data_IF_869493253886
#
_entry.id   IF_869493253886
#
_cell.length_a   1.000
_cell.length_b   1.000
_cell.length_c   1.000
_cell.angle_alpha   90.00
_cell.angle_beta   90.00
_cell.angle_gamma   90.00
#
_symmetry.space_group_name_H-M   'P 1'
#
loop_
_entity.id
_entity.type
_entity.pdbx_description
1 polymer ?
#
# COMPACT_ATOMS: atom_id res chain seq x y z
N UNK A 1 10.49 -41.83 69.38
CA UNK A 1 10.87 -41.23 69.72
C UNK A 1 12.55 -41.12 68.38
N UNK A 2 12.58 -39.76 67.63
CA UNK A 2 13.05 -39.69 66.51
C UNK A 2 13.30 -38.43 66.03
N UNK A 3 14.57 -37.42 67.01
CA UNK A 3 14.56 -36.15 66.56
C UNK A 3 15.01 -36.24 65.37
N UNK A 4 14.41 -34.79 65.24
CA UNK A 4 14.61 -33.65 63.38
C UNK A 4 15.75 -33.28 63.11
N UNK A 5 17.36 -34.30 63.28
CA UNK A 5 18.66 -33.30 62.85
C UNK A 5 18.41 -32.19 61.77
N UNK A 6 17.78 -30.88 61.82
CA UNK A 6 18.36 -30.25 60.95
C UNK A 6 19.56 -29.58 60.50
N UNK A 7 19.94 -30.30 59.85
CA UNK A 7 21.68 -29.94 59.01
C UNK A 7 21.65 -28.35 58.99
N UNK A 8 22.46 -27.66 60.29
CA UNK A 8 22.74 -26.63 60.33
C UNK A 8 23.75 -26.30 58.89
N UNK A 9 23.02 -25.50 57.70
CA UNK A 9 23.80 -24.80 56.67
C UNK A 9 24.72 -24.16 56.74
N UNK A 10 25.79 -24.57 56.43
CA UNK A 10 26.83 -24.23 56.83
C UNK A 10 26.98 -22.58 56.66
N UNK A 11 26.98 -21.22 56.83
CA UNK A 11 26.64 -19.68 56.43
C UNK A 11 27.97 -19.67 55.72
N UNK A 12 29.66 -19.95 56.45
CA UNK A 12 29.98 -20.02 55.26
C UNK A 12 30.34 -20.31 54.00
N UNK A 13 29.70 -21.76 53.74
CA UNK A 13 29.65 -22.51 51.93
C UNK A 13 28.57 -21.63 51.53
N UNK A 14 26.87 -21.24 52.08
CA UNK A 14 25.91 -20.48 51.48
C UNK A 14 26.89 -18.95 50.74
N UNK A 15 27.59 -18.42 51.70
CA UNK A 15 28.32 -16.87 51.42
C UNK A 15 29.30 -17.69 50.22
N UNK A 16 30.19 -18.62 50.25
CA UNK A 16 31.01 -19.32 48.87
C UNK A 16 30.19 -19.20 47.60
N UNK A 17 29.41 -20.47 47.64
CA UNK A 17 28.89 -20.42 46.63
C UNK A 17 27.90 -19.27 45.55
N UNK A 18 27.75 -18.26 47.07
CA UNK A 18 26.55 -16.90 46.61
C UNK A 18 28.09 -15.92 46.28
N UNK A 19 29.16 -16.10 46.26
CA UNK A 19 29.98 -15.04 45.84
C UNK A 19 30.35 -15.79 44.58
N UNK A 20 30.65 -17.09 44.10
CA UNK A 20 30.96 -18.02 43.54
C UNK A 20 29.56 -17.84 42.08
N UNK A 21 28.46 -18.00 42.37
CA UNK A 21 27.01 -17.16 41.34
C UNK A 21 27.27 -15.93 41.62
N UNK A 22 27.87 -14.62 42.19
CA UNK A 22 27.90 -13.77 41.85
C UNK A 22 29.14 -13.45 40.97
N UNK A 23 30.63 -14.01 41.16
CA UNK A 23 31.47 -14.01 39.90
C UNK A 23 30.58 -14.32 38.89
N UNK A 24 30.24 -15.67 38.87
CA UNK A 24 29.81 -16.26 37.50
C UNK A 24 28.85 -15.13 36.75
N UNK A 25 27.99 -14.64 37.48
CA UNK A 25 27.15 -13.81 36.76
C UNK A 25 27.66 -12.37 36.32
N UNK A 26 28.90 -12.06 37.00
CA UNK A 26 29.76 -10.92 36.50
C UNK A 26 30.65 -11.28 35.37
N UNK A 27 30.59 -12.82 35.64
CA UNK A 27 31.69 -13.31 34.03
C UNK A 27 30.96 -13.39 33.19
N UNK A 28 29.70 -13.58 33.19
CA UNK A 28 27.98 -14.19 32.03
C UNK A 28 28.21 -12.76 31.72
N UNK A 29 27.93 -11.39 32.69
CA UNK A 29 27.34 -10.29 32.57
C UNK A 29 28.62 -9.16 31.51
N UNK A 30 29.61 -9.48 31.82
CA UNK A 30 30.62 -9.28 31.09
C UNK A 30 30.96 -9.78 29.56
N UNK A 31 30.03 -10.73 29.07
CA UNK A 31 29.78 -10.91 28.13
C UNK A 31 28.57 -10.51 27.39
N UNK A 32 28.40 -9.07 27.77
CA UNK A 32 27.57 -7.96 27.07
C UNK A 32 28.89 -7.87 26.10
N UNK A 33 28.68 -7.45 24.34
CA UNK A 33 29.45 -7.14 23.91
C UNK A 33 29.82 -5.49 24.12
N UNK A 34 30.66 -5.51 24.76
CA UNK A 34 31.40 -4.41 24.65
C UNK A 34 32.05 -4.11 23.44
N UNK A 35 31.24 -3.22 22.43
CA UNK A 35 31.86 -2.42 21.89
C UNK A 35 33.28 -1.86 22.04
N UNK A 36 34.10 -2.96 22.34
CA UNK A 36 35.65 -2.25 22.52
C UNK A 36 35.77 -1.03 21.60
N UNK A 37 35.70 0.15 22.37
CA UNK A 37 35.87 1.43 21.90
C UNK A 37 38.07 1.69 21.67
N UNK A 38 38.72 0.95 20.97
CA UNK A 38 39.71 0.36 20.89
C UNK A 38 40.01 0.34 19.35
N UNK A 39 40.32 1.53 18.88
CA UNK A 39 40.76 1.68 17.07
C UNK A 39 41.66 0.52 17.15
N UNK A 40 41.70 -0.61 17.09
CA UNK A 40 42.27 -1.95 16.90
C UNK A 40 41.83 -1.93 15.45
N UNK A 41 42.92 -1.26 14.50
CA UNK A 41 42.95 -1.49 13.11
C UNK A 41 42.74 -3.37 12.54
N UNK A 42 42.07 -3.30 11.98
CA UNK A 42 41.97 -4.50 11.20
C UNK A 42 42.92 -5.07 10.33
N UNK A 43 44.19 -5.77 10.46
CA UNK A 43 45.11 -6.33 9.65
C UNK A 43 45.14 -7.30 8.48
N UNK A 44 45.31 -6.45 7.51
CA UNK A 44 44.78 -6.18 6.44
C UNK A 44 45.92 -7.16 5.33
N UNK A 45 47.37 -7.55 6.05
CA UNK A 45 48.35 -8.25 6.01
C UNK A 45 48.26 -9.48 6.28
N UNK A 46 47.13 -9.77 7.54
CA UNK A 46 46.81 -11.63 8.01
C UNK A 46 45.80 -11.81 6.92
N UNK A 47 45.51 -11.62 6.09
CA UNK A 47 44.58 -12.04 4.97
C UNK A 47 45.39 -12.80 3.97
N UNK A 48 45.08 -14.22 3.82
CA UNK A 48 45.96 -15.42 3.07
C UNK A 48 45.58 -14.79 2.14
N UNK A 49 45.19 -14.67 1.33
CA UNK A 49 43.84 -14.24 0.02
C UNK A 49 44.20 -12.56 -0.44
N UNK A 50 44.39 -11.84 0.50
CA UNK A 50 44.26 -10.66 -0.60
C UNK A 50 44.65 -9.87 -1.40
N UNK A 51 45.93 -10.68 -2.38
CA UNK A 51 46.61 -10.19 -3.03
C UNK A 51 45.18 -10.54 -4.24
N UNK A 52 44.63 -11.50 -4.23
CA UNK A 52 43.53 -11.50 -5.39
C UNK A 52 42.46 -10.64 -5.58
N UNK A 53 42.72 -9.58 -4.72
CA UNK A 53 41.48 -8.30 -4.86
C UNK A 53 42.07 -7.37 -5.41
N UNK A 54 41.81 -6.45 -6.06
CA UNK A 54 41.93 -5.04 -6.56
C UNK A 54 41.27 -4.33 -5.71
N UNK A 55 41.95 -3.43 -4.60
CA UNK A 55 41.64 -2.57 -3.68
C UNK A 55 42.21 -1.42 -4.06
N UNK A 56 40.82 -0.21 -4.02
CA UNK A 56 41.81 0.89 -3.57
C UNK A 56 42.73 1.48 -2.76
N UNK A 57 42.96 2.26 -2.52
CA UNK A 57 43.67 3.03 -1.45
C UNK A 57 42.72 3.21 -0.31
N UNK A 58 41.44 4.19 -0.81
CA UNK A 58 40.60 4.04 0.20
C UNK A 58 39.85 3.11 0.67
N UNK A 59 39.49 2.03 -0.27
CA UNK A 59 38.61 0.81 0.40
C UNK A 59 39.51 -0.02 1.39
N UNK A 60 41.02 -0.18 1.18
CA UNK A 60 41.84 -0.87 2.14
C UNK A 60 41.99 0.36 3.33
N UNK A 61 41.71 1.47 2.99
CA UNK A 61 41.67 1.86 4.83
C UNK A 61 40.53 2.05 5.26
N UNK A 62 39.33 1.89 4.65
CA UNK A 62 37.62 1.31 5.10
C UNK A 62 37.98 0.05 5.84
N UNK A 63 38.06 -1.08 4.87
CA UNK A 63 38.46 -2.28 5.54
C UNK A 63 39.70 -2.76 6.82
N UNK A 64 40.52 -1.81 6.73
CA UNK A 64 41.82 -1.51 8.10
C UNK A 64 40.60 -1.09 9.20
N UNK A 65 39.99 -0.39 9.18
CA UNK A 65 38.72 0.78 9.74
C UNK A 65 37.00 -0.07 10.18
N UNK A 66 37.02 -0.70 9.60
CA UNK A 66 35.77 -1.38 9.52
C UNK A 66 35.86 -2.66 9.19
N UNK A 67 36.63 -3.24 9.43
CA UNK A 67 36.82 -5.24 8.33
C UNK A 67 35.72 -5.03 7.53
N UNK A 68 35.24 -4.41 6.68
CA UNK A 68 34.46 -4.51 5.76
C UNK A 68 34.55 -3.25 4.41
N UNK A 69 34.49 -3.16 3.42
CA UNK A 69 34.76 -1.89 2.50
C UNK A 69 33.55 -2.61 1.28
N UNK A 70 33.44 -1.39 0.77
CA UNK A 70 32.07 -1.48 -0.18
C UNK A 70 32.99 -0.99 -1.63
N UNK A 71 32.67 -1.67 -2.58
CA UNK A 71 33.06 -0.56 -3.65
C UNK A 71 31.80 -0.86 -5.34
N UNK A 72 32.42 0.50 -5.66
CA UNK A 72 31.21 0.31 -6.94
C UNK A 72 31.21 -1.29 -7.74
N UNK A 73 30.24 -1.89 -8.40
CA UNK A 73 30.87 -3.21 -9.33
C UNK A 73 29.10 -2.92 -9.89
N UNK A 74 29.59 -3.74 -11.57
CA UNK A 74 28.46 -3.27 -12.53
C UNK A 74 28.25 -4.19 -13.28
N UNK A 75 27.74 -5.26 -12.02
CA UNK A 75 26.74 -6.60 -12.83
C UNK A 75 25.42 -6.42 -13.21
N UNK A 76 24.93 -7.01 -13.83
CA UNK A 76 23.19 -6.98 -14.06
C UNK A 76 22.92 -8.18 -12.95
N UNK A 77 23.04 -9.18 -12.84
CA UNK A 77 22.61 -10.25 -11.96
C UNK A 77 23.87 -10.71 -10.96
N UNK A 78 22.76 -10.91 -9.31
CA UNK A 78 23.90 -11.59 -8.58
C UNK A 78 24.64 -12.35 -8.01
N UNK A 79 24.00 -13.00 -9.55
CA UNK A 79 24.49 -14.58 -10.37
C UNK A 79 25.69 -14.11 -10.91
N UNK A 80 25.81 -13.25 -11.18
CA UNK A 80 26.77 -12.63 -12.05
C UNK A 80 28.33 -12.49 -11.45
N UNK A 81 27.98 -11.89 -10.14
CA UNK A 81 28.94 -12.14 -9.00
C UNK A 81 29.69 -13.09 -8.28
N UNK A 82 28.87 -14.02 -8.19
CA UNK A 82 29.24 -15.35 -8.15
C UNK A 82 29.90 -16.10 -8.97
N UNK A 83 29.61 -16.07 -10.08
CA UNK A 83 30.42 -16.65 -11.42
C UNK A 83 31.65 -16.15 -11.49
N UNK A 84 31.88 -14.57 -11.50
CA UNK A 84 33.35 -14.35 -11.41
C UNK A 84 34.27 -14.34 -9.56
N UNK A 85 33.53 -14.62 -9.02
CA UNK A 85 34.12 -14.84 -7.69
C UNK A 85 34.80 -16.13 -8.13
N UNK A 86 34.11 -16.99 -8.55
CA UNK A 86 34.42 -18.22 -8.80
C UNK A 86 35.33 -18.91 -10.01
N UNK A 87 35.08 -17.85 -10.75
CA UNK A 87 36.44 -17.96 -11.92
C UNK A 87 37.75 -17.17 -11.57
N UNK A 88 37.73 -16.23 -10.68
CA UNK A 88 39.03 -15.95 -10.13
C UNK A 88 39.13 -16.26 -8.91
N UNK A 89 38.66 -17.06 -8.60
CA UNK A 89 38.88 -17.70 -7.02
C UNK A 89 39.08 -17.18 -6.11
N UNK A 90 37.94 -16.09 -6.04
CA UNK A 90 37.51 -15.30 -4.93
C UNK A 90 36.84 -15.90 -3.92
N UNK A 91 36.55 -16.22 -2.57
CA UNK A 91 35.93 -16.39 -1.43
C UNK A 91 34.14 -15.71 -1.95
N UNK A 92 33.10 -16.39 -2.06
CA UNK A 92 32.12 -16.67 -1.89
C UNK A 92 31.37 -16.28 -0.43
N UNK A 93 30.41 -15.38 -0.27
CA UNK A 93 29.58 -15.19 0.75
C UNK A 93 28.13 -14.97 0.02
N UNK A 94 27.56 -15.86 0.06
CA UNK A 94 25.81 -15.73 -0.30
C UNK A 94 25.05 -15.61 0.74
N UNK A 95 24.03 -14.85 0.80
CA UNK A 95 23.62 -13.75 1.27
C UNK A 95 21.98 -14.50 1.13
N UNK A 96 21.13 -13.68 2.19
CA UNK A 96 19.77 -14.60 1.69
C UNK A 96 19.21 -13.68 0.75
N UNK A 97 19.88 -12.48 -0.03
CA UNK A 97 19.43 -12.10 -1.13
C UNK A 97 19.15 -12.55 -2.58
N UNK A 98 20.12 -13.30 -2.31
CA UNK A 98 20.00 -14.34 -3.81
C UNK A 98 18.96 -15.23 -3.69
N UNK A 99 18.43 -15.74 -2.56
CA UNK A 99 16.79 -16.63 -2.56
C UNK A 99 15.64 -15.36 -2.47
N UNK A 100 16.02 -14.12 -2.13
CA UNK A 100 14.79 -13.19 -2.50
C UNK A 100 14.96 -12.85 -3.46
N UNK A 101 15.85 -12.18 -4.08
CA UNK A 101 15.73 -11.73 -5.68
C UNK A 101 15.17 -13.06 -6.43
N UNK A 102 15.91 -13.83 -6.51
CA UNK A 102 15.48 -15.39 -7.39
C UNK A 102 13.61 -15.20 -7.00
N UNK A 103 13.20 -15.80 -5.66
CA UNK A 103 11.63 -15.17 -5.58
C UNK A 103 11.36 -14.02 -6.04
N UNK A 104 11.93 -12.96 -6.03
CA UNK A 104 11.17 -11.65 -6.66
C UNK A 104 11.05 -12.03 -8.37
N UNK A 105 12.31 -12.27 -8.73
CA UNK A 105 12.22 -12.56 -10.28
C UNK A 105 10.98 -13.76 -10.94
N UNK A 106 10.90 -14.88 -9.96
CA UNK A 106 10.24 -15.73 -10.25
C UNK A 106 8.80 -15.42 -10.13
N UNK A 107 8.50 -14.52 -9.08
CA UNK A 107 6.91 -13.62 -8.90
C UNK A 107 6.76 -12.88 -10.33
N UNK A 108 7.47 -12.18 -10.49
CA UNK A 108 7.66 -11.51 -11.60
C UNK A 108 7.00 -12.00 -12.89
N UNK A 109 7.44 -13.02 -13.51
CA UNK A 109 7.89 -13.35 -14.39
C UNK A 109 6.15 -14.24 -14.48
N UNK A 110 6.02 -14.79 -13.27
CA UNK A 110 4.60 -15.65 -12.93
C UNK A 110 3.26 -14.48 -13.23
N UNK A 111 3.19 -13.41 -13.00
CA UNK A 111 2.42 -12.30 -12.38
C UNK A 111 2.66 -11.94 -14.19
N UNK A 112 3.39 -11.54 -14.92
CA UNK A 112 3.29 -11.19 -15.90
C UNK A 112 3.11 -11.99 -17.04
N UNK A 113 3.05 -13.73 -17.07
CA UNK A 113 2.65 -14.53 -17.88
C UNK A 113 0.98 -14.75 -17.79
N UNK A 114 0.50 -14.61 -16.13
CA UNK A 114 -0.54 -14.68 -16.03
C UNK A 114 -1.43 -13.49 -16.85
N UNK A 115 -1.11 -12.26 -16.37
CA UNK A 115 -1.62 -10.83 -17.22
C UNK A 115 -1.86 -10.85 -18.43
N UNK A 116 -0.48 -11.44 -19.39
CA UNK A 116 -0.53 -11.44 -20.53
C UNK A 116 -1.53 -12.56 -21.69
N UNK A 117 -1.72 -13.96 -20.66
CA UNK A 117 -2.00 -14.76 -21.32
C UNK A 117 -3.37 -14.84 -21.24
N UNK A 118 -4.03 -14.37 -20.09
CA UNK A 118 -4.60 -14.82 -18.61
C UNK A 118 -5.64 -13.30 -18.69
N UNK A 119 -5.21 -12.79 -18.07
CA UNK A 119 -6.24 -11.72 -17.28
C UNK A 119 -6.35 -10.61 -18.46
N UNK A 120 -5.37 -9.99 -19.02
CA UNK A 120 -5.99 -9.18 -20.09
C UNK A 120 -7.16 -9.48 -20.78
N UNK A 121 -7.22 -10.97 -21.44
CA UNK A 121 -8.45 -10.70 -22.35
C UNK A 121 -9.73 -11.54 -21.96
N UNK A 122 -9.39 -11.77 -20.03
CA UNK A 122 -10.60 -11.66 -19.39
C UNK A 122 -11.33 -10.56 -18.84
N UNK A 123 -10.44 -9.43 -18.38
CA UNK A 123 -10.33 -7.96 -18.72
C UNK A 123 -11.13 -7.28 -19.45
N UNK A 124 -10.33 -7.22 -20.67
CA UNK A 124 -11.78 -6.90 -22.19
C UNK A 124 -13.07 -7.47 -22.03
N UNK A 125 -13.55 -8.88 -21.79
CA UNK A 125 -14.16 -9.50 -21.72
C UNK A 125 -15.59 -9.28 -20.42
N UNK A 126 -14.58 -9.21 -19.24
CA UNK A 126 -15.18 -8.56 -18.14
C UNK A 126 -15.84 -6.61 -18.77
N UNK A 127 -15.24 -5.89 -18.97
CA UNK A 127 -15.40 -4.53 -19.44
C UNK A 127 -16.30 -4.73 -20.20
N UNK A 128 -16.34 -5.37 -21.34
CA UNK A 128 -17.62 -5.60 -22.59
C UNK A 128 -18.75 -6.41 -21.70
N UNK A 129 -19.06 -7.03 -21.06
CA UNK A 129 -20.05 -7.54 -20.62
C UNK A 129 -20.76 -6.46 -19.43
N UNK A 130 -19.51 -5.44 -18.64
CA UNK A 130 -20.30 -4.57 -17.70
C UNK A 130 -20.85 -3.98 -18.54
N UNK A 131 -20.05 -2.89 -19.56
CA UNK A 131 -20.61 -2.07 -20.31
C UNK A 131 -22.11 -2.33 -21.09
N UNK A 132 -22.59 -3.60 -21.53
CA UNK A 132 -23.65 -4.06 -21.82
C UNK A 132 -24.53 -4.00 -21.11
N UNK A 133 -24.27 -4.40 -19.63
CA UNK A 133 -25.16 -4.47 -18.42
C UNK A 133 -25.72 -3.37 -17.99
N UNK A 134 -24.61 -2.32 -17.76
CA UNK A 134 -24.98 -0.97 -17.54
C UNK A 134 -26.06 -0.24 -18.69
N UNK A 135 -25.67 -0.75 -19.79
CA UNK A 135 -27.36 0.05 -20.80
C UNK A 135 -27.75 -0.78 -20.42
N UNK A 136 -28.04 -2.26 -20.26
CA UNK A 136 -29.42 -3.18 -20.07
C UNK A 136 -30.50 -2.11 -18.56
N UNK A 137 -29.13 -2.19 -17.68
CA UNK A 137 -30.03 -1.22 -16.67
C UNK A 137 -30.05 0.18 -16.85
N UNK A 138 -29.62 0.96 -17.99
CA UNK A 138 -30.40 2.36 -18.37
C UNK A 138 -30.96 1.89 -19.10
N UNK A 139 -31.37 1.07 -19.93
CA UNK A 139 -32.87 1.24 -20.86
C UNK A 139 -33.82 0.46 -20.08
N UNK A 140 -33.75 -0.06 -18.84
CA UNK A 140 -34.63 -0.82 -16.98
C UNK A 140 -35.11 0.38 -16.51
N UNK A 141 -34.17 1.59 -16.09
CA UNK A 141 -34.38 2.47 -15.15
C UNK A 141 -35.56 3.65 -15.83
N UNK A 142 -36.47 3.68 -14.87
CA UNK A 142 -37.64 4.61 -14.73
C UNK A 142 -37.55 5.71 -14.45
N UNK A 143 -36.59 5.94 -12.87
CA UNK A 143 -36.25 7.39 -11.97
C UNK A 143 -35.18 7.75 -12.43
N UNK A 144 -35.09 9.17 -12.85
CA UNK A 144 -33.70 9.86 -13.35
C UNK A 144 -33.12 9.75 -12.81
N UNK A 145 -32.84 9.88 -11.11
CA UNK A 145 -31.61 9.41 -10.49
C UNK A 145 -30.68 7.86 -11.13
N UNK A 146 -31.79 6.99 -10.95
CA UNK A 146 -30.83 5.33 -11.75
C UNK A 146 -30.46 5.46 -12.90
N UNK A 147 -31.46 6.23 -14.07
CA UNK A 147 -31.35 6.16 -15.26
C UNK A 147 -29.98 7.43 -15.54
N UNK A 148 -29.65 7.95 -14.51
CA UNK A 148 -28.19 8.91 -14.10
C UNK A 148 -27.61 8.12 -13.85
N UNK A 149 -27.17 7.62 -12.83
CA UNK A 149 -26.10 6.23 -12.19
C UNK A 149 -25.79 5.63 -13.34
N UNK A 150 -26.70 4.83 -13.86
CA UNK A 150 -26.64 3.95 -14.61
C UNK A 150 -26.01 4.57 -15.85
N UNK A 151 -26.27 5.80 -16.46
CA UNK A 151 -25.88 6.27 -17.48
C UNK A 151 -24.02 6.49 -16.96
N UNK A 152 -23.72 7.03 -16.04
CA UNK A 152 -22.55 7.36 -15.35
C UNK A 152 -21.92 5.85 -15.29
N UNK A 153 -22.26 4.67 -14.77
CA UNK A 153 -21.68 3.44 -15.24
C UNK A 153 -21.44 2.93 -16.46
N UNK A 154 -21.74 3.39 -17.57
CA UNK A 154 -21.85 3.14 -19.18
C UNK A 154 -20.33 4.24 -19.47
N UNK A 155 -19.95 5.31 -18.73
CA UNK A 155 -19.04 6.20 -18.99
C UNK A 155 -17.94 6.06 -18.11
N UNK A 156 -18.03 5.03 -17.09
CA UNK A 156 -17.16 4.87 -16.02
C UNK A 156 -16.43 3.49 -16.98
N UNK A 157 -17.27 2.40 -17.52
CA UNK A 157 -16.44 1.36 -18.43
C UNK A 157 -16.22 1.50 -19.67
N UNK A 158 -16.52 2.37 -20.43
CA UNK A 158 -16.11 3.39 -21.59
C UNK A 158 -15.07 3.50 -21.24
N UNK A 159 -14.66 4.22 -20.53
CA UNK A 159 -12.89 4.67 -19.68
C UNK A 159 -12.39 3.79 -20.16
N UNK A 160 -12.60 2.61 -19.76
CA UNK A 160 -11.65 1.39 -19.63
C UNK A 160 -11.41 0.49 -20.62
N UNK A 161 -12.77 0.33 -21.30
CA UNK A 161 -12.68 -0.04 -23.02
C UNK A 161 -12.22 0.90 -23.71
N UNK A 162 -11.90 2.03 -23.81
CA UNK A 162 -10.78 2.88 -24.32
C UNK A 162 -9.56 2.58 -24.35
N UNK A 163 -8.86 1.82 -23.26
CA UNK A 163 -7.49 1.55 -22.99
C UNK A 163 -7.70 0.43 -23.75
N UNK A 164 -8.50 -0.24 -24.32
CA UNK A 164 -8.25 -1.78 -24.93
C UNK A 164 -8.96 -1.16 -26.44
N UNK A 165 -9.55 -0.50 -26.63
CA UNK A 165 -10.02 -0.27 -28.25
C UNK A 165 -10.19 1.55 -28.34
N UNK A 166 -9.34 2.25 -28.87
CA UNK A 166 -9.16 3.29 -29.02
C UNK A 166 -10.48 4.43 -29.60
N UNK A 167 -10.79 3.35 -30.49
CA UNK A 167 -12.15 3.88 -31.30
C UNK A 167 -13.06 3.84 -30.95
N UNK A 168 -13.32 2.77 -29.78
CA UNK A 168 -14.66 2.48 -29.15
C UNK A 168 -15.51 3.96 -29.00
N UNK A 169 -16.54 4.04 -29.04
CA UNK A 169 -17.97 5.07 -29.10
C UNK A 169 -18.87 4.82 -27.96
N UNK A 170 -18.31 5.97 -27.08
CA UNK A 170 -19.30 5.75 -25.50
C UNK A 170 -20.60 5.74 -25.82
N UNK A 171 -20.95 6.66 -26.75
CA UNK A 171 -22.74 6.67 -27.08
C UNK A 171 -23.22 7.71 -25.90
N UNK A 172 -24.97 7.53 -25.24
CA UNK A 172 -25.13 7.85 -25.01
C UNK A 172 -25.07 9.36 -23.88
N UNK A 173 -24.50 10.58 -24.78
CA UNK A 173 -23.80 11.76 -24.19
C UNK A 173 -22.78 11.73 -23.47
N UNK A 174 -22.08 10.58 -23.64
CA UNK A 174 -20.72 10.38 -22.94
C UNK A 174 -19.67 11.01 -23.50
N UNK A 175 -19.55 10.57 -24.99
CA UNK A 175 -18.53 10.92 -25.61
C UNK A 175 -17.21 11.92 -25.31
N UNK A 176 -17.56 13.13 -24.70
CA UNK A 176 -16.66 14.02 -24.25
C UNK A 176 -16.74 13.82 -22.70
N UNK A 177 -17.24 13.69 -21.84
CA UNK A 177 -16.53 13.36 -20.80
C UNK A 177 -15.76 12.02 -21.19
N UNK A 178 -15.85 10.99 -21.50
CA UNK A 178 -14.89 9.37 -21.55
C UNK A 178 -13.53 10.55 -22.44
N UNK A 179 -13.70 10.76 -23.54
CA UNK A 179 -12.36 11.01 -24.07
C UNK A 179 -11.79 12.30 -22.75
N UNK A 180 -12.16 13.62 -22.53
CA UNK A 180 -11.30 14.13 -21.56
C UNK A 180 -10.75 13.11 -20.49
N UNK A 181 -11.49 12.17 -19.60
CA UNK A 181 -10.83 10.95 -19.15
C UNK A 181 -9.23 10.19 -19.37
N UNK A 182 -9.74 10.07 -20.91
CA UNK A 182 -8.82 9.20 -21.27
C UNK A 182 -7.62 10.42 -21.77
N UNK A 183 -7.74 11.44 -22.33
CA UNK A 183 -6.85 12.75 -22.26
C UNK A 183 -6.40 12.71 -21.04
N UNK A 184 -6.71 12.83 -19.32
CA UNK A 184 -6.17 12.94 -18.16
C UNK A 184 -5.34 11.85 -17.83
N UNK A 185 -6.09 10.61 -18.42
CA UNK A 185 -5.02 9.66 -18.15
C UNK A 185 -4.03 9.23 -19.45
N UNK A 186 -4.09 9.86 -20.24
CA UNK A 186 -2.68 9.97 -21.25
C UNK A 186 -1.73 10.76 -20.84
N UNK A 187 -2.03 12.42 -20.29
CA UNK A 187 -1.72 13.27 -20.05
C UNK A 187 -0.43 13.30 -18.88
N UNK A 188 -0.85 12.48 -17.71
CA UNK A 188 -0.55 12.11 -16.52
C UNK A 188 -0.37 13.01 -15.45
N UNK A 189 -0.90 14.64 -15.82
CA UNK A 189 -0.59 15.69 -15.30
C UNK A 189 -0.65 15.93 -13.51
N UNK A 190 -1.16 14.66 -12.66
CA UNK A 190 -1.17 14.95 -11.56
C UNK A 190 -2.68 15.09 -10.96
N UNK A 191 -3.18 15.86 -10.75
CA UNK A 191 -4.66 16.08 -9.84
C UNK A 191 -5.33 16.85 -11.26
N UNK A 192 -6.37 16.17 -11.56
CA UNK A 192 -7.86 16.81 -12.37
C UNK A 192 -8.97 16.22 -11.85
N UNK A 193 -10.02 17.08 -12.67
CA UNK A 193 -11.35 16.89 -12.20
C UNK A 193 -11.72 15.52 -13.03
N UNK A 194 -12.71 14.81 -12.17
CA UNK A 194 -13.10 13.31 -12.70
C UNK A 194 -14.21 13.85 -13.63
N UNK A 195 -14.58 14.00 -14.73
CA UNK A 195 -15.55 14.35 -15.86
C UNK A 195 -16.71 13.44 -15.79
N UNK A 196 -16.64 12.05 -15.05
CA UNK A 196 -17.70 11.37 -14.97
C UNK A 196 -18.46 12.20 -13.54
N UNK A 197 -18.14 12.91 -12.81
CA UNK A 197 -19.06 13.63 -11.44
C UNK A 197 -19.72 14.98 -12.29
N UNK A 198 -20.47 14.83 -13.54
CA UNK A 198 -21.07 15.74 -13.95
C UNK A 198 -22.39 16.47 -13.11
N UNK A 199 -22.42 15.80 -12.04
CA UNK A 199 -23.37 16.84 -10.62
C UNK A 199 -22.60 17.51 -9.67
N UNK A 200 -21.05 17.70 -9.76
CA UNK A 200 -20.39 18.27 -8.90
C UNK A 200 -20.54 19.94 -9.72
N UNK A 201 -21.16 20.70 -9.15
CA UNK A 201 -20.81 22.34 -9.98
C UNK A 201 -20.11 23.16 -9.09
N UNK A 202 -19.51 23.55 -9.96
CA UNK A 202 -18.21 24.13 -10.00
C UNK A 202 -16.96 24.02 -8.92
N UNK A 203 -15.88 22.79 -9.48
CA UNK A 203 -15.04 21.92 -9.01
C UNK A 203 -14.14 22.71 -8.61
N UNK A 204 -13.72 22.36 -7.44
CA UNK A 204 -12.68 23.49 -6.69
C UNK A 204 -11.52 22.36 -5.60
N UNK A 205 -10.42 22.17 -5.80
CA UNK A 205 -9.72 20.90 -5.11
C UNK A 205 -9.94 21.47 -3.70
N UNK A 206 -10.12 22.75 -3.13
CA UNK A 206 -10.02 23.28 -1.75
C UNK A 206 -11.51 22.80 -1.47
N UNK A 207 -12.79 22.64 -1.70
CA UNK A 207 -13.84 22.78 -1.42
C UNK A 207 -14.71 20.56 -2.41
N UNK A 208 -14.48 20.76 -3.27
CA UNK A 208 -14.36 19.41 -3.76
C UNK A 208 -13.23 18.71 -3.98
N UNK A 209 -12.73 18.53 -3.23
CA UNK A 209 -11.52 17.39 -3.24
C UNK A 209 -11.62 16.37 -3.77
N UNK A 210 -12.61 15.68 -3.17
CA UNK A 210 -13.04 14.38 -3.58
C UNK A 210 -13.53 14.03 -4.57
N UNK A 211 -13.43 14.94 -5.88
CA UNK A 211 -14.16 15.23 -7.05
C UNK A 211 -12.87 15.38 -7.98
N UNK A 212 -11.62 15.06 -7.75
CA UNK A 212 -10.09 15.00 -8.06
C UNK A 212 -9.82 13.51 -8.14
N UNK A 213 -8.96 13.28 -9.21
CA UNK A 213 -8.13 12.13 -9.14
C UNK A 213 -6.71 12.66 -9.74
N UNK A 214 -5.47 11.45 -8.91
CA UNK A 214 -3.87 11.75 -9.55
C UNK A 214 -3.94 11.07 -10.87
N UNK A 215 -3.82 11.33 -11.78
CA UNK A 215 -3.49 10.88 -12.75
C UNK A 215 -2.19 10.60 -13.29
N UNK A 216 -1.16 10.86 -12.24
CA UNK A 216 -0.07 10.47 -12.26
C UNK A 216 0.56 9.32 -12.15
N UNK A 217 -0.54 8.77 -11.55
CA UNK A 217 -0.80 7.21 -11.15
C UNK A 217 -0.58 6.40 -12.14
N UNK A 218 -1.53 7.11 -13.18
CA UNK A 218 -1.48 6.20 -14.70
C UNK A 218 -0.32 6.05 -15.85
N UNK A 219 1.15 6.66 -14.86
CA UNK A 219 2.35 6.36 -15.87
C UNK A 219 2.57 4.88 -15.74
N UNK A 220 2.70 4.21 -16.58
CA UNK A 220 3.04 2.73 -16.86
C UNK A 220 4.50 2.61 -16.29
N UNK A 221 5.02 1.93 -15.04
CA UNK A 221 6.36 1.60 -14.19
C UNK A 221 6.74 0.19 -14.54
N UNK A 222 7.92 -0.06 -14.35
CA UNK A 222 8.04 -1.99 -14.33
C UNK A 222 7.98 -2.72 -15.44
N UNK A 223 7.57 -3.98 -15.11
CA UNK A 223 7.30 -4.57 -16.35
C UNK A 223 5.92 -4.41 -17.04
N UNK A 224 5.33 -3.45 -16.75
CA UNK A 224 4.21 -2.60 -17.51
C UNK A 224 4.55 -1.96 -18.95
N UNK A 225 5.86 -1.38 -18.62
CA UNK A 225 6.31 -0.68 -19.98
C UNK A 225 7.12 -1.71 -21.21
N UNK A 226 6.60 -2.84 -21.07
CA UNK A 226 7.38 -4.12 -21.77
C UNK A 226 6.63 -3.40 -23.29
N UNK A 227 5.17 -3.63 -23.34
CA UNK A 227 4.59 -3.65 -24.66
C UNK A 227 3.09 -2.62 -24.55
N UNK A 228 2.43 -2.46 -25.53
CA UNK A 228 1.10 -1.72 -25.22
C UNK A 228 -0.03 -2.83 -24.78
N UNK A 229 -0.06 -4.14 -24.63
CA UNK A 229 -0.87 -5.02 -24.05
C UNK A 229 -0.97 -4.77 -22.65
N UNK A 230 0.31 -4.60 -21.99
CA UNK A 230 0.61 -4.59 -20.44
C UNK A 230 0.26 -3.00 -20.23
N UNK A 231 0.62 -2.08 -21.05
CA UNK A 231 0.73 -0.71 -20.74
C UNK A 231 -0.85 -0.22 -20.72
N UNK A 232 -1.85 -1.06 -21.77
CA UNK A 232 -3.25 -0.73 -21.41
C UNK A 232 -4.01 -1.52 -20.76
N UNK A 233 -3.39 -2.82 -20.51
CA UNK A 233 -3.97 -3.61 -19.10
C UNK A 233 -3.75 -2.75 -17.90
N UNK A 234 -2.74 -2.10 -17.54
CA UNK A 234 -2.20 -0.80 -16.99
C UNK A 234 -3.06 -0.08 -16.38
N UNK A 235 -3.30 0.60 -17.33
CA UNK A 235 -4.31 1.76 -17.48
C UNK A 235 -5.87 1.33 -16.83
N UNK A 236 -6.25 0.27 -17.48
CA UNK A 236 -7.58 0.02 -17.63
C UNK A 236 -7.96 -0.41 -15.53
N UNK A 237 -7.20 -1.50 -15.59
CA UNK A 237 -6.73 -1.53 -13.94
C UNK A 237 -6.52 -0.65 -13.09
N UNK A 238 -5.91 0.30 -13.40
CA UNK A 238 -5.76 1.40 -12.47
C UNK A 238 -6.80 2.20 -12.19
N UNK A 239 -7.65 2.49 -13.44
CA UNK A 239 -8.72 3.18 -13.31
C UNK A 239 -9.74 2.28 -12.38
N UNK A 240 -10.05 0.73 -12.91
CA UNK A 240 -11.26 0.34 -12.14
C UNK A 240 -10.52 0.28 -10.43
N UNK A 241 -9.15 0.17 -10.22
CA UNK A 241 -8.68 0.26 -8.49
C UNK A 241 -8.53 1.89 -8.18
N UNK A 242 -8.49 2.58 -8.73
CA UNK A 242 -8.26 4.33 -8.55
C UNK A 242 -9.66 4.85 -8.43
N UNK A 243 -10.51 4.79 -9.19
CA UNK A 243 -11.60 5.13 -9.01
C UNK A 243 -12.64 4.93 -7.92
N UNK A 244 -12.97 5.82 -6.98
CA UNK A 244 -13.62 5.66 -5.89
C UNK A 244 -15.19 6.21 -6.00
N UNK A 245 -15.85 5.26 -5.44
CA UNK A 245 -17.26 5.55 -4.97
C UNK A 245 -17.57 6.25 -3.51
N UNK A 246 -17.28 7.34 -2.90
CA UNK A 246 -17.24 7.37 -1.80
C UNK A 246 -18.80 7.56 -1.18
N UNK A 247 -18.97 6.96 0.09
CA UNK A 247 -20.39 6.79 0.97
C UNK A 247 -20.86 7.98 1.44
N UNK A 248 -19.91 8.92 1.92
CA UNK A 248 -20.13 10.72 2.47
C UNK A 248 -18.65 11.08 2.79
N UNK A 249 -18.34 11.81 1.27
CA UNK A 249 -17.49 12.67 0.73
C UNK A 249 -17.10 13.51 1.59
N UNK A 250 -18.18 14.26 2.35
CA UNK A 250 -17.82 15.51 3.38
C UNK A 250 -19.19 14.91 4.09
N UNK A 251 -19.12 16.19 5.18
CA UNK A 251 -20.75 16.08 6.47
C UNK A 251 -21.57 17.01 6.24
N UNK A 252 -21.18 17.82 4.98
CA UNK A 252 -22.61 19.09 4.74
C UNK A 252 -22.75 18.92 3.16
N UNK A 253 -23.98 19.65 3.04
CA UNK A 253 -24.35 19.53 1.75
C UNK A 253 -23.70 20.10 0.74
N UNK A 254 -23.16 20.33 -0.76
CA UNK A 254 -24.35 19.25 -1.25
C UNK A 254 -23.40 17.81 -1.13
N UNK A 255 -22.39 17.73 -0.77
CA UNK A 255 -20.98 16.70 -0.44
C UNK A 255 -22.14 15.12 -0.45
N UNK A 256 -22.86 15.47 1.09
CA UNK A 256 -23.77 14.10 1.24
C UNK A 256 -24.68 14.20 0.06
N UNK A 257 -25.68 14.76 -0.53
CA UNK A 257 -26.15 14.16 -1.57
C UNK A 257 -25.34 13.85 -2.95
N UNK A 258 -23.82 13.86 -3.18
CA UNK A 258 -23.06 13.63 -4.10
C UNK A 258 -22.55 12.36 -3.30
N UNK A 259 -22.47 11.83 -2.14
CA UNK A 259 -22.07 10.19 -1.47
C UNK A 259 -23.35 9.71 -2.06
N UNK A 260 -24.39 9.93 -1.61
CA UNK A 260 -25.63 9.34 -2.19
C UNK A 260 -25.78 8.93 -4.02
N UNK A 261 -25.37 9.67 -4.91
CA UNK A 261 -25.09 9.29 -6.33
C UNK A 261 -24.02 8.69 -6.31
N UNK A 262 -22.78 8.57 -5.70
CA UNK A 262 -21.58 7.67 -5.70
C UNK A 262 -22.12 6.20 -5.11
N UNK A 263 -22.66 6.18 -4.36
CA UNK A 263 -22.92 4.69 -3.50
C UNK A 263 -23.87 4.21 -4.40
N UNK A 264 -24.85 4.90 -5.28
CA UNK A 264 -26.18 4.91 -6.02
C UNK A 264 -25.26 3.83 -7.33
N UNK A 265 -24.42 4.46 -7.82
CA UNK A 265 -23.43 3.97 -8.81
C UNK A 265 -22.83 2.63 -8.70
N UNK A 266 -22.19 2.52 -7.57
CA UNK A 266 -21.34 1.22 -6.85
C UNK A 266 -22.46 0.31 -6.82
N UNK A 267 -23.81 0.83 -6.20
CA UNK A 267 -24.78 -0.17 -5.79
C UNK A 267 -25.49 -0.51 -7.28
N UNK A 268 -25.37 -0.30 -8.20
CA UNK A 268 -26.07 -0.60 -9.49
C UNK A 268 -25.14 -1.48 -10.37
N UNK A 269 -23.39 -1.26 -10.24
CA UNK A 269 -22.70 -1.89 -10.26
C UNK A 269 -22.60 -3.43 -9.67
N UNK A 270 -22.23 -3.69 -8.64
CA UNK A 270 -22.34 -4.70 -7.94
C UNK A 270 -24.15 -5.35 -7.91
N UNK A 271 -25.07 -5.15 -8.06
CA UNK A 271 -26.49 -5.18 -8.69
C UNK A 271 -26.52 -6.07 -10.02
N UNK A 272 -25.31 -5.54 -10.97
CA UNK A 272 -25.13 -6.04 -12.43
C UNK A 272 -24.86 -7.71 -11.83
N UNK A 273 -23.45 -7.11 -11.33
CA UNK A 273 -22.86 -9.07 -10.66
C UNK A 273 -23.35 -9.69 -10.22
N UNK A 274 -24.08 -9.13 -9.29
CA UNK A 274 -25.18 -10.33 -8.64
C UNK A 274 -26.13 -10.97 -9.05
N UNK A 275 -26.34 -10.41 -10.27
CA UNK A 275 -27.80 -10.50 -11.44
C UNK A 275 -26.83 -11.63 -12.86
N UNK A 276 -25.83 -11.59 -12.88
CA UNK A 276 -25.13 -12.05 -13.93
C UNK A 276 -23.92 -13.15 -13.55
N UNK A 277 -24.17 -14.44 -13.44
CA UNK A 277 -22.97 -15.22 -12.95
C UNK A 277 -21.67 -15.41 -14.01
N UNK A 278 -21.95 -15.01 -15.52
CA UNK A 278 -20.42 -14.86 -16.81
C UNK A 278 -20.20 -13.33 -15.62
N UNK A 279 -20.67 -12.44 -15.63
CA UNK A 279 -19.61 -11.09 -15.29
C UNK A 279 -19.33 -11.28 -14.10
N UNK A 280 -20.01 -11.93 -13.00
CA UNK A 280 -19.25 -12.18 -11.44
C UNK A 280 -18.02 -13.04 -11.53
N UNK A 281 -18.02 -14.10 -12.02
CA UNK A 281 -16.81 -15.11 -12.68
C UNK A 281 -15.72 -14.73 -13.68
N UNK A 282 -15.81 -13.52 -14.58
CA UNK A 282 -15.25 -13.01 -14.81
C UNK A 282 -14.19 -11.45 -13.82
N UNK A 283 -15.42 -11.55 -12.71
CA UNK A 283 -14.81 -10.42 -11.88
C UNK A 283 -13.73 -11.12 -10.85
N UNK A 284 -13.74 -12.25 -10.38
CA UNK A 284 -13.68 -13.10 -9.83
C UNK A 284 -12.08 -13.51 -10.04
N UNK A 285 -12.51 -13.78 -11.38
CA UNK A 285 -10.96 -14.39 -12.25
C UNK A 285 -9.79 -13.45 -12.48
N UNK A 286 -10.16 -12.21 -12.27
CA UNK A 286 -9.49 -11.07 -12.10
C UNK A 286 -8.69 -10.82 -10.28
N UNK A 287 -9.88 -10.84 -10.11
CA UNK A 287 -9.72 -10.21 -8.46
C UNK A 287 -9.02 -11.32 -7.76
N UNK A 288 -9.31 -12.32 -7.59
CA UNK A 288 -8.80 -13.79 -6.65
C UNK A 288 -7.02 -14.03 -7.19
N UNK A 289 -6.85 -13.98 -8.33
CA UNK A 289 -5.27 -14.07 -8.19
C UNK A 289 -4.45 -12.69 -8.10
N UNK A 290 -5.19 -11.10 -7.86
CA UNK A 290 -4.74 -10.37 -7.36
C UNK A 290 -4.49 -10.43 -6.08
N UNK A 291 -5.43 -11.07 -5.40
CA UNK A 291 -5.64 -10.79 -4.10
C UNK A 291 -4.42 -12.37 -3.59
N UNK A 292 -4.81 -13.21 -3.75
CA UNK A 292 -3.40 -14.35 -3.97
C UNK A 292 -1.87 -14.00 -3.61
N UNK A 293 -1.84 -12.87 -5.00
CA UNK A 293 -0.11 -12.72 -5.06
C UNK A 293 0.53 -11.31 -4.66
N UNK A 294 -0.92 -10.16 -4.03
CA UNK A 294 -0.30 -9.08 -3.69
C UNK A 294 -1.43 -8.31 -2.49
N UNK A 295 -2.42 -9.48 -2.18
CA UNK A 295 -3.31 -9.77 -0.76
C UNK A 295 -4.67 -8.87 -1.02
N UNK A 296 -5.06 -8.54 -0.42
CA UNK A 296 -6.77 -7.75 0.04
C UNK A 296 -6.76 -6.44 -0.13
N UNK A 297 -8.16 -6.13 -0.68
CA UNK A 297 -8.13 -4.69 -0.41
C UNK A 297 -8.56 -3.99 0.87
N UNK A 298 -8.59 -2.81 1.30
CA UNK A 298 -9.32 -2.62 2.63
C UNK A 298 -9.64 -1.43 2.13
N UNK A 299 -10.31 -1.09 1.12
CA UNK A 299 -11.26 -0.46 0.38
C UNK A 299 -13.00 -1.65 0.45
N UNK A 300 -14.10 -1.07 0.18
CA UNK A 300 -15.33 -2.01 0.18
C UNK A 300 -15.08 -2.39 -1.51
N UNK A 301 -15.82 -3.75 -1.39
CA UNK A 301 -15.15 -3.91 -2.73
C UNK A 301 -16.96 -4.83 -3.13
N UNK A 302 -17.00 -5.63 -4.08
CA UNK A 302 -18.87 -6.33 -5.01
C UNK A 302 -18.90 -7.06 -3.75
N UNK A 303 -18.49 -7.80 -2.92
CA UNK A 303 -19.30 -9.10 -1.93
C UNK A 303 -19.71 -8.29 -1.30
N UNK A 304 -19.20 -6.87 -0.53
CA UNK A 304 -19.73 -6.67 0.49
C UNK A 304 -21.23 -5.68 0.23
N UNK A 305 -20.81 -4.87 -0.57
CA UNK A 305 -22.58 -4.61 -1.58
C UNK A 305 -23.24 -5.52 -1.65
N UNK A 306 -23.07 -6.79 -2.31
CA UNK A 306 -24.18 -7.34 -2.85
C UNK A 306 -24.32 -8.28 -1.33
N UNK A 307 -23.68 -8.37 -0.27
CA UNK A 307 -24.31 -8.90 1.00
C UNK A 307 -25.33 -7.69 1.27
N UNK A 308 -25.10 -6.72 1.75
CA UNK A 308 -25.89 -5.39 1.91
C UNK A 308 -26.82 -5.54 1.04
N UNK A 309 -27.06 -5.44 -0.21
CA UNK A 309 -28.07 -5.20 -1.47
C UNK A 309 -29.06 -6.26 -0.94
N UNK A 310 -28.60 -7.67 -0.90
CA UNK A 310 -30.00 -8.33 -0.43
C UNK A 310 -29.92 -8.48 0.99
N UNK A 311 -29.39 -8.10 2.08
CA UNK A 311 -29.92 -7.62 3.60
C UNK A 311 -31.42 -6.59 3.38
N UNK A 312 -30.92 -5.92 2.36
CA UNK A 312 -31.71 -4.48 2.72
C UNK A 312 -32.93 -3.92 1.43
N UNK A 313 -32.27 -4.67 0.51
CA UNK A 313 -33.55 -4.22 -0.90
C UNK A 313 -34.16 -5.83 -1.07
N UNK A 314 -35.34 -5.38 -1.37
CA UNK A 314 -36.05 -7.13 -1.47
C UNK A 314 -35.73 -7.52 -3.12
N UNK A 315 -35.64 -8.92 -2.83
CA UNK A 315 -35.03 -9.31 -4.27
C UNK A 315 -35.96 -9.25 -5.18
N UNK A 316 -35.92 -9.68 -6.51
CA UNK A 316 -36.91 -9.60 -7.94
C UNK A 316 -37.36 -8.14 -7.92
N UNK A 317 -36.89 -7.51 -7.59
CA UNK A 317 -37.89 -6.26 -7.76
C UNK A 317 -36.93 -4.98 -8.78
N UNK A 318 -37.46 -4.34 -9.61
CA UNK A 318 -37.18 -3.48 -10.26
C UNK A 318 -35.55 -2.49 -9.74
N UNK A 319 -34.61 -2.52 -10.77
CA UNK A 319 -33.35 -1.18 -10.28
C UNK A 319 -34.03 -0.19 -10.06
N UNK A 320 -35.01 0.44 -10.68
CA UNK A 320 -35.69 1.61 -9.38
C UNK A 320 -35.67 1.51 -8.19
N UNK A 321 -36.01 0.20 -7.53
CA UNK A 321 -35.73 -0.11 -5.69
C UNK A 321 -34.71 0.86 -5.18
N UNK A 322 -33.34 1.19 -5.73
CA UNK A 322 -32.57 1.52 -5.04
C UNK A 322 -32.30 3.43 -4.87
N UNK A 323 -33.74 3.53 -5.54
CA UNK A 323 -34.22 5.25 -5.63
C UNK A 323 -34.47 5.42 -4.37
N UNK A 324 -34.82 4.49 -3.34
CA UNK A 324 -35.57 4.66 -2.20
C UNK A 324 -34.52 5.73 -1.30
N UNK A 325 -34.80 6.59 -0.77
CA UNK A 325 -33.64 7.71 -0.14
C UNK A 325 -33.56 7.00 1.51
N UNK A 326 -35.12 6.88 1.80
CA UNK A 326 -34.64 5.90 3.38
C UNK A 326 -33.88 4.98 3.36
N UNK A 327 -33.56 3.48 2.49
CA UNK A 327 -32.89 2.14 1.76
C UNK A 327 -31.54 2.96 2.00
N UNK A 328 -31.68 3.63 0.49
CA UNK A 328 -30.23 4.44 0.68
C UNK A 328 -29.31 4.64 1.51
N UNK A 329 -30.43 5.48 2.62
CA UNK A 329 -29.13 6.00 3.75
C UNK A 329 -29.30 5.13 4.77
N UNK A 330 -30.06 3.67 5.03
CA UNK A 330 -30.03 2.89 5.96
C UNK A 330 -28.51 1.80 4.83
N UNK A 331 -28.45 1.77 3.77
CA UNK A 331 -27.39 0.98 3.14
C UNK A 331 -26.10 1.57 3.28
N UNK A 332 -25.91 2.95 3.27
CA UNK A 332 -24.97 4.25 3.43
C UNK A 332 -24.16 3.80 4.85
N UNK A 333 -25.17 3.87 6.10
CA UNK A 333 -25.10 4.18 7.54
C UNK A 333 -24.27 3.03 7.64
N UNK A 334 -25.07 1.26 7.32
CA UNK A 334 -24.42 -0.11 7.47
C UNK A 334 -22.89 -0.22 6.82
N UNK A 335 -22.67 0.49 5.47
CA UNK A 335 -21.38 0.01 4.62
C UNK A 335 -20.55 0.98 5.62
N UNK A 336 -20.63 2.21 5.92
CA UNK A 336 -19.61 2.94 7.18
C UNK A 336 -19.35 1.56 8.65
N UNK A 337 -20.24 1.03 8.65
CA UNK A 337 -19.55 0.36 9.80
C UNK A 337 -19.03 -1.07 9.39
N UNK A 338 -18.69 -1.02 8.22
CA UNK A 338 -18.13 -2.13 7.61
C UNK A 338 -16.20 -1.64 7.82
N UNK A 339 -15.41 -2.36 7.20
CA UNK A 339 -14.16 -2.17 7.18
C UNK A 339 -13.54 -0.50 6.84
N UNK A 340 -12.70 0.10 7.26
CA UNK A 340 -12.31 1.43 7.25
C UNK A 340 -10.88 1.23 6.16
N UNK A 341 -10.35 1.49 5.43
CA UNK A 341 -8.89 1.75 4.52
C UNK A 341 -8.38 2.49 5.36
N UNK A 342 -6.80 1.65 5.27
CA UNK A 342 -5.76 1.91 6.12
C UNK A 342 -5.01 3.25 5.59
N UNK A 343 -4.70 2.62 3.89
CA UNK A 343 -3.87 3.22 3.07
C UNK A 343 -4.95 4.21 2.28
N UNK A 344 -4.34 5.48 2.13
CA UNK A 344 -5.32 6.44 1.62
C UNK A 344 -4.34 6.72 0.10
N UNK A 345 -5.02 5.77 -0.83
CA UNK A 345 -4.75 5.59 -2.33
C UNK A 345 -5.71 7.39 -2.73
N UNK A 346 -6.01 8.10 -2.50
CA UNK A 346 -6.47 9.79 -3.50
C UNK A 346 -6.37 10.62 -1.95
N UNK A 347 -6.89 12.06 -2.83
CA UNK A 347 -7.25 12.80 -1.83
C UNK A 347 -8.26 12.98 -0.82
N UNK A 348 -7.98 13.25 0.71
CA UNK A 348 -8.45 12.93 1.64
C UNK A 348 -8.29 13.98 2.47
N UNK A 349 -9.73 14.52 3.27
CA UNK A 349 -9.56 15.34 4.00
C UNK A 349 -9.88 14.93 5.12
N UNK A 350 -9.32 15.93 6.37
CA UNK A 350 -10.03 15.53 7.84
C UNK A 350 -11.44 16.60 8.09
N UNK A 351 -12.45 16.03 7.91
CA UNK A 351 -13.46 17.12 8.78
C UNK A 351 -13.36 16.54 9.98
N UNK A 352 -13.60 17.52 10.77
CA UNK A 352 -14.03 17.13 12.63
C UNK A 352 -12.88 15.70 12.57
N UNK A 353 -11.50 15.97 12.02
CA UNK A 353 -10.27 15.69 13.05
C UNK A 353 -10.13 13.69 12.12
N UNK A 354 -11.02 13.44 11.37
CA UNK A 354 -11.34 12.45 10.89
C UNK A 354 -11.44 12.07 9.50
N UNK A 355 -10.40 11.42 8.74
CA UNK A 355 -10.95 11.04 7.57
C UNK A 355 -11.16 10.27 7.04
N UNK A 356 -11.48 9.52 7.97
CA UNK A 356 -12.05 7.90 7.78
C UNK A 356 -13.70 8.30 7.06
N UNK A 357 -14.13 9.99 7.80
CA UNK A 357 -15.43 9.97 6.98
C UNK A 357 -15.54 10.06 5.04
N UNK A 358 -14.47 10.62 4.80
CA UNK A 358 -14.14 11.66 3.39
C UNK A 358 -13.61 10.00 1.97
N UNK A 359 -12.99 8.90 3.09
CA UNK A 359 -12.32 8.09 3.09
C UNK A 359 -13.02 7.00 2.37
N UNK A 360 -13.82 6.40 3.47
CA UNK A 360 -14.57 4.86 2.75
C UNK A 360 -15.47 5.00 1.60
N UNK A 361 -15.18 4.43 0.60
CA UNK A 361 -16.25 4.44 -0.52
C UNK A 361 -15.65 2.91 -1.25
N UNK A 362 -16.62 2.58 -2.32
CA UNK A 362 -16.51 1.41 -3.23
C UNK A 362 -15.37 1.63 -4.33
N UNK A 363 -14.84 0.68 -4.39
CA UNK A 363 -13.97 0.61 -5.63
C UNK A 363 -14.05 -1.01 -6.38
N UNK A 364 -14.06 -0.69 -8.05
CA UNK A 364 -14.84 -1.80 -8.33
C UNK A 364 -13.20 -2.84 -8.28
N UNK A 365 -12.36 -2.86 -8.31
CA UNK A 365 -10.67 -3.25 -8.73
C UNK A 365 -10.03 -2.82 -7.31
N UNK A 366 -10.50 -2.41 -5.94
CA UNK A 366 -9.65 -1.34 -4.98
C UNK A 366 -8.13 -1.77 -4.82
N UNK A 367 -7.14 -1.21 -4.78
CA UNK A 367 -5.93 -1.03 -4.84
C UNK A 367 -5.94 -2.22 -3.55
N UNK A 368 -4.92 -2.56 -2.84
CA UNK A 368 -4.59 -3.30 -1.99
C UNK A 368 -3.57 -3.01 -0.92
N UNK A 369 -4.10 -3.31 0.11
CA UNK A 369 -3.34 -3.08 1.59
C UNK A 369 -1.71 -3.51 1.68
N UNK A 370 -0.89 -2.83 1.59
CA UNK A 370 0.45 -3.08 1.12
C UNK A 370 0.89 -2.77 2.70
N UNK A 371 1.62 -3.61 3.57
CA UNK A 371 2.30 -3.22 4.77
C UNK A 371 3.55 -2.07 4.68
N UNK A 372 4.13 -2.35 3.97
CA UNK A 372 5.14 -1.37 3.66
C UNK A 372 4.88 0.06 3.61
N UNK A 373 3.49 0.20 2.79
CA UNK A 373 3.20 1.61 2.13
C UNK A 373 2.08 2.39 3.75
N UNK A 374 1.57 1.23 4.19
CA UNK A 374 1.04 1.45 5.43
C UNK A 374 2.05 2.05 6.50
N UNK A 375 3.15 1.38 6.73
CA UNK A 375 3.95 1.78 7.62
C UNK A 375 4.35 3.40 7.03
N UNK A 376 5.10 3.44 5.54
CA UNK A 376 5.63 5.00 5.54
C UNK A 376 4.28 5.98 5.67
N UNK A 377 3.28 5.89 5.25
CA UNK A 377 2.08 6.53 5.28
C UNK A 377 1.74 7.15 6.89
N UNK A 378 2.25 6.14 7.78
CA UNK A 378 1.97 6.51 9.52
C UNK A 378 3.27 7.11 9.48
N UNK A 379 4.32 7.25 9.03
CA UNK A 379 5.52 7.85 9.69
C UNK A 379 6.12 9.01 8.64
N UNK A 380 4.85 9.62 7.64
CA UNK A 380 5.05 11.14 7.43
C UNK A 380 3.83 11.95 7.41
N UNK A 381 4.19 13.43 7.37
CA UNK A 381 3.73 14.18 7.85
C UNK A 381 1.87 14.10 7.34
N UNK A 382 0.80 14.57 8.60
CA UNK A 382 -0.32 14.14 8.49
C UNK A 382 -1.17 14.54 9.51
N UNK A 383 -2.51 14.33 9.57
CA UNK A 383 -3.26 15.18 10.91
C UNK A 383 -4.06 13.70 11.75
N UNK A 384 -3.66 13.62 12.47
CA UNK A 384 -4.71 12.71 13.76
C UNK A 384 -5.80 13.67 14.43
N UNK A 385 -6.84 13.34 14.26
CA UNK A 385 -7.82 14.17 15.15
C UNK A 385 -7.22 15.58 15.06
N UNK A 386 -7.13 16.58 15.58
CA UNK A 386 -6.83 17.65 15.97
C UNK A 386 -5.81 18.46 15.63
N UNK A 387 -4.80 17.19 15.90
CA UNK A 387 -3.18 16.96 15.80
C UNK A 387 -2.56 17.15 15.21
N UNK A 388 -1.38 18.14 14.95
CA UNK A 388 -0.73 17.67 13.05
C UNK A 388 0.37 16.99 14.08
N UNK A 389 0.82 16.26 13.43
CA UNK A 389 1.69 14.96 13.57
C UNK A 389 2.92 15.37 12.73
N UNK A 390 4.51 14.73 13.03
CA UNK A 390 5.75 14.81 12.05
C UNK A 390 5.87 16.31 11.62
N UNK A 391 5.67 17.49 12.76
CA UNK A 391 6.60 18.69 12.63
C UNK A 391 8.00 18.32 12.82
N UNK A 392 9.05 18.70 12.27
CA UNK A 392 9.94 19.05 12.67
C UNK A 392 10.64 19.59 13.47
N UNK A 393 11.16 19.16 14.29
CA UNK A 393 12.08 19.26 15.63
C UNK A 393 13.33 19.87 15.74
N UNK A 394 14.05 19.64 14.98
CA UNK A 394 15.95 19.88 14.94
C UNK A 394 16.01 20.94 14.55
N UNK A 395 17.56 20.98 13.67
CA UNK A 395 17.82 22.09 13.30
C UNK A 395 18.82 21.94 11.90
N UNK A 396 18.79 20.94 11.60
CA UNK A 396 19.58 20.45 10.10
C UNK A 396 18.15 20.32 8.74
N UNK A 397 18.75 20.07 8.02
CA UNK A 397 17.79 19.35 6.79
C UNK A 397 17.92 17.84 6.40
N UNK A 398 17.44 17.06 7.14
CA UNK A 398 17.59 15.62 7.13
C UNK A 398 16.95 15.25 5.74
N UNK A 399 16.92 14.03 4.61
CA UNK A 399 16.50 13.75 3.70
C UNK A 399 14.61 14.05 4.01
N UNK A 400 14.51 13.52 5.14
CA UNK A 400 12.96 13.19 4.94
C UNK A 400 11.93 14.93 5.03
N UNK A 401 12.79 15.68 5.27
CA UNK A 401 12.05 16.73 5.70
C UNK A 401 12.36 17.60 4.08
N UNK A 402 10.97 18.50 4.15
CA UNK A 402 10.50 19.66 3.49
C UNK A 402 9.30 20.10 3.55
N UNK A 403 9.62 21.68 3.30
CA UNK A 403 8.65 22.39 3.72
C UNK A 403 7.31 22.63 2.96
N UNK A 404 5.89 22.17 3.54
CA UNK A 404 4.63 22.22 3.20
C UNK A 404 3.80 24.12 3.65
N UNK A 405 3.57 24.62 2.55
CA UNK A 405 2.82 25.70 2.47
C UNK A 405 1.68 25.60 3.26
N UNK A 406 1.99 26.85 4.77
CA UNK A 406 0.99 26.69 5.42
C UNK A 406 1.12 25.43 6.98
N UNK A 407 2.02 24.78 6.75
CA UNK A 407 2.26 24.00 7.91
C UNK A 407 3.88 23.98 8.15
N UNK A 408 4.88 24.65 7.55
CA UNK A 408 6.50 24.41 7.55
C UNK A 408 7.32 23.67 7.65
N UNK A 409 8.06 22.67 8.04
CA UNK A 409 8.92 21.68 8.41
C UNK A 409 8.55 20.64 8.76
N UNK A 410 8.39 19.82 7.92
CA UNK A 410 7.29 18.64 8.08
C UNK A 410 8.40 17.47 7.78
N UNK A 411 7.69 15.92 8.10
CA UNK A 411 8.31 14.94 7.24
C UNK A 411 7.59 14.24 6.31
N UNK A 412 8.78 15.09 5.23
CA UNK A 412 7.49 14.64 3.85
C UNK A 412 7.91 13.29 3.14
N UNK A 413 8.82 12.38 3.60
CA UNK A 413 9.14 11.81 2.56
C UNK A 413 9.96 10.68 4.11
N UNK A 414 9.55 9.01 3.93
CA UNK A 414 10.10 8.06 4.53
C UNK A 414 11.27 7.47 3.68
N UNK A 415 12.19 7.07 4.70
CA UNK A 415 13.19 6.59 4.26
C UNK A 415 12.63 4.85 4.51
N UNK A 416 13.58 3.97 3.45
CA UNK A 416 13.77 2.33 3.81
C UNK A 416 13.97 1.92 4.45
N UNK A 417 14.51 2.73 5.94
CA UNK A 417 15.33 2.02 6.74
C UNK A 417 13.99 1.98 7.95
N UNK A 418 12.64 3.12 7.70
CA UNK A 418 11.64 2.86 8.54
C UNK A 418 10.95 1.59 9.02
N UNK A 419 10.98 0.73 7.41
CA UNK A 419 10.45 -0.39 7.81
C UNK A 419 11.44 -1.19 8.55
N UNK A 420 12.41 -0.92 8.19
CA UNK A 420 13.32 -2.18 8.74
C UNK A 420 13.48 -1.85 10.61
N UNK A 421 13.20 -0.27 11.26
CA UNK A 421 13.04 0.39 12.48
C UNK A 421 12.15 -0.39 12.66
N UNK A 422 10.55 -0.33 12.46
CA UNK A 422 9.44 -0.94 12.45
C UNK A 422 9.27 -2.50 12.84
N UNK A 423 9.95 -3.48 11.98
CA UNK A 423 10.61 -4.60 12.24
C UNK A 423 11.62 -4.52 13.20
N UNK A 424 11.77 -3.66 14.15
CA UNK A 424 12.78 -4.41 15.43
C UNK A 424 14.53 -3.86 14.84
N UNK A 425 14.67 -3.41 13.90
CA UNK A 425 16.37 -3.14 13.58
C UNK A 425 17.10 -2.08 14.27
N UNK A 426 17.52 -1.92 15.45
CA UNK A 426 17.89 -1.09 16.28
C UNK A 426 18.73 -0.32 15.41
N UNK A 427 19.78 -0.61 14.60
CA UNK A 427 20.95 -0.38 13.55
C UNK A 427 20.32 0.82 11.98
N UNK A 428 19.30 0.40 11.98
CA UNK A 428 18.55 1.03 11.09
C UNK A 428 17.80 2.58 11.99
N UNK A 429 17.36 2.17 13.06
CA UNK A 429 16.86 3.45 14.48
C UNK A 429 17.98 4.58 14.19
N UNK A 430 19.40 4.02 14.69
CA UNK A 430 20.38 4.58 14.93
C UNK A 430 20.92 5.72 13.63
N UNK A 431 20.90 5.00 12.61
CA UNK A 431 20.67 5.95 11.41
C UNK A 431 19.84 6.83 11.40
N UNK A 432 18.73 6.74 11.42
CA UNK A 432 17.57 7.53 10.98
C UNK A 432 17.95 8.62 12.47
N UNK A 433 18.55 8.39 13.23
CA UNK A 433 18.86 9.45 14.55
C UNK A 433 19.71 10.02 14.30
N UNK A 434 20.99 9.10 13.55
CA UNK A 434 22.43 10.04 13.55
C UNK A 434 22.10 11.09 12.42
N UNK A 435 21.47 10.59 11.27
CA UNK A 435 20.75 11.54 10.50
C UNK A 435 19.88 12.58 10.39
N UNK A 436 19.47 12.66 11.62
CA UNK A 436 17.93 13.51 12.15
C UNK A 436 17.01 12.95 11.49
N UNK A 437 16.84 12.06 11.10
CA UNK A 437 15.43 11.80 10.45
C UNK A 437 14.75 11.25 11.33
N UNK A 438 14.54 11.41 12.54
CA UNK A 438 14.20 10.94 13.82
C UNK A 438 13.53 12.03 14.86
N UNK A 439 13.45 13.28 14.22
CA UNK A 439 13.91 14.70 14.87
C UNK A 439 12.66 15.39 14.55
N UNK A 440 11.45 14.62 14.97
CA UNK A 440 10.07 15.15 14.83
C UNK A 440 8.64 14.92 15.80
N UNK A 441 7.76 15.69 15.45
CA UNK A 441 6.69 15.67 16.52
C UNK A 441 5.97 14.10 16.20
N UNK A 442 5.51 13.30 17.47
CA UNK A 442 5.06 11.89 17.78
C UNK A 442 5.84 11.41 16.71
N UNK A 443 6.96 11.26 16.51
CA UNK A 443 7.82 9.93 15.33
C UNK A 443 8.11 8.84 16.43
N UNK A 444 8.28 9.09 17.59
CA UNK A 444 8.50 7.31 18.31
C UNK A 444 7.28 6.97 18.83
N UNK A 445 6.74 7.79 19.03
CA UNK A 445 5.22 7.68 19.44
C UNK A 445 4.24 6.18 18.14
N UNK A 446 4.77 7.23 16.57
CA UNK A 446 4.19 6.05 15.94
C UNK A 446 4.65 4.93 15.58
N UNK A 447 6.29 4.87 15.73
CA UNK A 447 7.10 4.06 15.72
C UNK A 447 6.95 2.91 16.46
N UNK A 448 6.62 3.23 17.73
CA UNK A 448 6.61 2.02 18.91
C UNK A 448 5.25 1.46 18.94
N UNK A 449 3.91 2.36 18.03
CA UNK A 449 2.26 1.79 17.56
C UNK A 449 2.60 1.10 16.74
N UNK A 450 3.60 1.47 15.68
CA UNK A 450 3.55 0.42 14.29
C UNK A 450 4.64 -0.95 14.88
N UNK A 451 5.41 -0.72 15.73
CA UNK A 451 6.15 -1.74 16.02
C UNK A 451 4.92 -3.15 17.14
N UNK A 452 4.81 -2.26 17.61
CA UNK A 452 3.85 -3.44 18.04
C UNK A 452 2.67 -3.89 17.64
N UNK A 453 2.02 -3.45 16.49
CA UNK A 453 0.79 -3.90 15.52
C UNK A 453 1.72 -4.87 15.28
N UNK A 454 2.33 -4.61 14.42
CA UNK A 454 3.16 -5.90 13.21
C UNK A 454 3.82 -6.65 14.22
N UNK A 455 4.50 -6.81 15.55
CA UNK A 455 5.05 -7.69 16.11
C UNK A 455 3.42 -8.83 16.48
N UNK A 456 2.53 -8.50 16.91
CA UNK A 456 1.16 -9.13 16.89
C UNK A 456 0.91 -9.79 15.96
N UNK A 457 1.08 -9.15 14.71
CA UNK A 457 0.78 -10.25 13.27
C UNK A 457 1.79 -11.66 13.53
N UNK A 458 0.37 -12.50 13.06
CA UNK A 458 0.04 -14.24 13.25
C UNK A 458 1.21 -14.16 11.68
N UNK A 459 1.35 -15.64 10.96
CA UNK A 459 1.78 -16.54 9.72
C UNK A 459 0.90 -15.86 8.88
N UNK A 460 -0.37 -16.50 9.16
CA UNK A 460 -1.19 -16.22 8.71
C UNK A 460 -1.80 -14.52 8.24
N UNK A 461 -1.77 -13.88 8.89
CA UNK A 461 -1.52 -12.53 8.22
C UNK A 461 -0.39 -11.73 7.73
N UNK A 462 0.94 -12.23 7.74
CA UNK A 462 1.89 -12.37 6.78
C UNK A 462 1.87 -12.64 6.14
N UNK A 463 1.07 -13.80 5.76
CA UNK A 463 0.85 -14.74 4.30
C UNK A 463 0.02 -14.23 3.45
N UNK A 464 -1.24 -13.40 4.13
CA UNK A 464 -2.19 -13.11 3.36
C UNK A 464 -1.55 -11.57 2.90
N UNK A 465 -0.95 -11.15 3.02
CA UNK A 465 -0.10 -9.46 2.43
C UNK A 465 1.37 -9.97 2.21
#
# INVERSE_FOLDING_TARGET
MGENKMRRVNSKLVKIYFLVLFFLFLLVASSVFSTENKKDLYSIEDISNIRQFHLSPAASELLRKNGFAVSPAYYKEISDIYLECKDTNQPIFITTDAVLHTGHIFFDYLLRILEVEKLYDSAIELTDRMLELSIEQFREAHTENVKEAARLNIGFFAVAKRQFDTEYQAGYKLEELVEQECENIKNHKGLEFRELLTYVKNPSIYQTPYAYEDYSQYIPRGHYTRNEKLENYFKAMMWYGRIDFKLRPASEEPAITYGKKMTLQAILMADTLLRDENAFKLWKMIYEPTVYFVGKTDDLYVDDYIKLIKEIFPPNESIDKYNNQEKLAEFIDKAIQLRVPKILSGLAFAEDGDFRVSTQGFRFMGQRFIPDSYMFQELVFGVKGEKIIMQYTGDKKPFTMEIIPNFGSVRAFPRGLDICAVLGSKRALEILETEGDTEYTEYYNQLDNLKEEFSLKTIEEWKQN
#
